data_IF_738349570082
#
_entry.id   IF_738349570082
#
_cell.length_a   1.000
_cell.length_b   1.000
_cell.length_c   1.000
_cell.angle_alpha   90.00
_cell.angle_beta   90.00
_cell.angle_gamma   90.00
#
_symmetry.space_group_name_H-M   'P 1'
#
loop_
_entity.id
_entity.type
_entity.pdbx_description
1 polymer ?
#
# COMPACT_ATOMS: atom_id res chain seq x y z
N UNK A 1 22.92 -28.03 -23.10
CA UNK A 1 22.35 -26.30 -23.35
C UNK A 1 23.06 -25.39 -22.75
N UNK A 2 24.11 -24.27 -22.41
CA UNK A 2 24.31 -22.92 -21.93
C UNK A 2 23.22 -22.22 -21.91
N UNK A 3 23.26 -21.87 -20.78
CA UNK A 3 21.81 -20.65 -20.78
C UNK A 3 22.49 -19.53 -21.21
N UNK A 4 21.53 -18.99 -22.19
CA UNK A 4 21.74 -17.61 -23.32
C UNK A 4 22.77 -16.34 -22.32
N UNK A 5 23.16 -15.67 -23.13
CA UNK A 5 24.28 -14.47 -22.62
C UNK A 5 23.07 -13.60 -21.48
N UNK A 6 23.63 -13.46 -20.25
CA UNK A 6 22.35 -12.16 -19.30
C UNK A 6 22.30 -11.15 -20.67
N UNK A 7 21.20 -10.24 -20.58
CA UNK A 7 21.23 -9.11 -21.45
C UNK A 7 21.56 -8.41 -21.29
N UNK A 8 22.30 -7.12 -21.77
CA UNK A 8 22.75 -5.58 -21.51
C UNK A 8 21.74 -5.22 -19.80
N UNK A 9 22.57 -4.55 -19.30
CA UNK A 9 21.36 -3.68 -18.20
C UNK A 9 20.60 -2.88 -18.77
N UNK A 10 20.66 -1.83 -19.92
CA UNK A 10 19.95 -1.08 -20.22
C UNK A 10 18.67 -1.91 -21.35
N UNK A 11 18.78 -2.71 -21.70
CA UNK A 11 17.61 -3.61 -22.48
C UNK A 11 16.68 -4.15 -21.21
N UNK A 12 17.68 -5.04 -20.25
CA UNK A 12 16.88 -5.18 -19.32
C UNK A 12 15.97 -4.50 -18.14
N UNK A 13 16.55 -2.95 -18.04
CA UNK A 13 16.13 -1.88 -17.31
C UNK A 13 15.08 -1.01 -17.53
N UNK A 14 15.39 -0.82 -19.12
CA UNK A 14 14.56 -0.10 -20.18
C UNK A 14 13.98 -0.33 -21.13
N UNK A 15 14.25 -1.13 -21.82
CA UNK A 15 13.90 -1.55 -23.07
C UNK A 15 12.89 -2.45 -22.70
N UNK A 16 12.93 -3.57 -22.51
CA UNK A 16 11.85 -4.55 -21.61
C UNK A 16 10.71 -3.89 -21.15
N UNK A 17 10.97 -3.06 -19.78
CA UNK A 17 9.34 -2.15 -19.11
C UNK A 17 8.73 -1.28 -20.44
N UNK A 18 9.86 -1.17 -20.92
CA UNK A 18 8.76 -0.41 -21.95
C UNK A 18 8.16 -0.78 -23.19
N UNK A 19 8.72 -2.02 -23.69
CA UNK A 19 7.79 -2.95 -24.20
C UNK A 19 6.76 -3.55 -24.02
N UNK A 20 7.02 -3.59 -22.50
CA UNK A 20 5.60 -4.31 -21.48
C UNK A 20 4.52 -3.11 -21.36
N UNK A 21 5.28 -1.76 -21.42
CA UNK A 21 3.95 -1.14 -21.05
C UNK A 21 3.50 -0.83 -22.80
N UNK A 22 3.93 -0.44 -23.28
CA UNK A 22 3.41 -0.53 -24.79
C UNK A 22 2.65 -1.77 -25.41
N UNK A 23 2.83 -3.24 -25.39
CA UNK A 23 2.06 -4.14 -25.21
C UNK A 23 0.89 -4.25 -24.47
N UNK A 24 1.10 -3.54 -23.25
CA UNK A 24 -0.56 -3.61 -22.55
C UNK A 24 -1.04 -2.22 -22.71
N UNK A 25 -0.68 -1.08 -23.06
CA UNK A 25 -1.67 0.04 -24.15
C UNK A 25 -2.28 -0.69 -25.30
N UNK A 26 -1.62 -1.27 -25.63
CA UNK A 26 -2.20 -1.55 -27.49
C UNK A 26 -3.08 -2.42 -26.48
N UNK A 27 -2.92 -3.58 -26.08
CA UNK A 27 -3.89 -4.45 -25.39
C UNK A 27 -5.66 -3.78 -25.06
N UNK A 28 -5.11 -2.88 -23.97
CA UNK A 28 -5.86 -1.82 -23.37
C UNK A 28 -6.66 -0.92 -24.78
N UNK A 29 -5.71 -0.49 -25.42
CA UNK A 29 -6.83 0.21 -26.79
C UNK A 29 -7.55 -1.11 -27.82
N UNK A 30 -7.09 -2.21 -27.44
CA UNK A 30 -8.07 -3.27 -28.53
C UNK A 30 -8.78 -3.44 -27.85
N UNK A 31 -9.43 -3.56 -26.38
CA UNK A 31 -10.51 -3.23 -25.59
C UNK A 31 -11.30 -2.42 -25.64
N UNK A 32 -10.51 -1.15 -25.78
CA UNK A 32 -11.70 0.09 -26.22
C UNK A 32 -12.42 0.19 -27.00
N UNK A 33 -11.70 -0.24 -27.91
CA UNK A 33 -12.10 -0.18 -29.84
C UNK A 33 -13.29 -1.41 -29.54
N UNK A 34 -13.05 -2.49 -29.34
CA UNK A 34 -14.25 -3.52 -29.13
C UNK A 34 -15.39 -2.93 -28.29
N UNK A 35 -15.15 -2.11 -27.48
CA UNK A 35 -16.75 -1.49 -26.39
C UNK A 35 -17.10 0.10 -27.56
N UNK A 36 -16.51 0.04 -28.55
CA UNK A 36 -17.03 1.00 -29.57
C UNK A 36 -16.63 2.42 -29.24
N UNK A 37 -15.52 2.58 -28.61
CA UNK A 37 -14.88 4.16 -28.07
C UNK A 37 -13.66 4.05 -29.24
N UNK A 38 -12.92 5.21 -28.95
CA UNK A 38 -12.00 5.70 -29.46
C UNK A 38 -10.57 5.66 -28.30
N UNK A 39 -9.61 4.72 -29.12
CA UNK A 39 -8.50 4.36 -28.00
C UNK A 39 -7.88 5.36 -27.72
N UNK A 40 -7.66 6.42 -28.67
CA UNK A 40 -6.91 7.70 -28.48
C UNK A 40 -7.62 8.81 -28.19
N UNK A 41 -8.52 8.90 -27.94
CA UNK A 41 -9.29 9.41 -27.15
C UNK A 41 -8.93 9.40 -25.70
N UNK A 42 -9.55 8.14 -25.33
CA UNK A 42 -9.63 7.63 -24.03
C UNK A 42 -8.73 7.63 -23.79
N UNK A 43 -7.14 7.39 -24.19
CA UNK A 43 -5.93 7.58 -23.54
C UNK A 43 -5.60 9.03 -23.20
N UNK A 44 -5.92 9.90 -24.48
CA UNK A 44 -5.86 11.47 -24.03
C UNK A 44 -6.89 11.80 -22.86
N UNK A 45 -7.50 11.06 -22.14
CA UNK A 45 -8.39 12.05 -21.13
C UNK A 45 -7.84 11.13 -20.37
N UNK A 46 -7.17 10.00 -20.42
CA UNK A 46 -6.65 9.77 -18.90
C UNK A 46 -5.19 10.34 -18.70
N UNK A 47 -4.25 10.50 -19.69
CA UNK A 47 -3.15 11.19 -19.40
C UNK A 47 -3.98 12.49 -19.21
N UNK A 48 -4.72 13.42 -19.82
CA UNK A 48 -4.97 14.58 -19.05
C UNK A 48 -5.90 14.75 -17.42
N UNK A 49 -6.35 13.53 -17.16
CA UNK A 49 -7.34 13.40 -16.22
C UNK A 49 -5.98 12.73 -15.15
N UNK A 50 -5.21 12.40 -15.92
CA UNK A 50 -3.81 11.85 -14.39
C UNK A 50 -2.66 13.11 -14.23
N UNK A 51 -3.18 14.25 -15.22
CA UNK A 51 -1.64 15.12 -15.08
C UNK A 51 -2.19 16.98 -15.02
N UNK A 52 -3.20 16.72 -15.92
CA UNK A 52 -3.55 18.29 -16.96
C UNK A 52 -5.12 19.11 -15.90
N UNK A 53 -5.59 18.07 -15.72
CA UNK A 53 -6.79 18.74 -15.31
C UNK A 53 -6.29 19.52 -13.95
N UNK A 54 -7.26 20.42 -13.06
CA UNK A 54 -7.07 21.12 -12.07
C UNK A 54 -7.05 20.26 -11.47
N UNK A 55 -6.19 20.14 -10.07
CA UNK A 55 -6.08 19.07 -8.98
C UNK A 55 -5.99 17.36 -9.24
N UNK A 56 -5.71 16.95 -10.51
CA UNK A 56 -5.18 15.60 -11.29
C UNK A 56 -3.66 15.40 -10.56
N UNK A 57 -2.99 15.71 -10.51
CA UNK A 57 -1.78 15.49 -9.54
C UNK A 57 -1.68 15.05 -8.46
N UNK A 58 -2.51 16.27 -7.46
CA UNK A 58 -2.78 15.66 -6.23
C UNK A 58 -3.77 14.32 -5.69
N UNK A 59 -4.41 14.41 -6.94
CA UNK A 59 -5.42 12.79 -6.84
C UNK A 59 -4.65 11.89 -7.64
N UNK A 60 -3.93 11.89 -8.08
CA UNK A 60 -2.68 10.97 -8.78
C UNK A 60 -1.31 10.57 -7.64
N UNK A 61 -1.34 11.81 -6.65
CA UNK A 61 -0.13 11.27 -5.90
C UNK A 61 -1.38 10.65 -4.74
N UNK A 62 -2.21 10.91 -4.21
CA UNK A 62 -3.32 10.40 -3.35
C UNK A 62 -3.16 8.95 -3.52
N UNK A 63 -3.54 8.11 -4.75
CA UNK A 63 -3.38 6.81 -5.21
C UNK A 63 -1.90 6.26 -4.81
N UNK A 64 -1.22 7.28 -5.48
CA UNK A 64 0.62 6.64 -5.36
C UNK A 64 0.88 6.44 -4.54
N UNK A 65 0.63 7.28 -2.95
CA UNK A 65 0.62 6.94 -1.44
C UNK A 65 -0.26 5.51 -1.03
N UNK A 66 -0.83 5.19 -1.41
CA UNK A 66 -1.75 4.02 -0.89
C UNK A 66 -0.51 2.43 -1.51
N UNK A 67 -0.25 2.46 -3.09
CA UNK A 67 0.22 1.93 -3.56
C UNK A 67 1.88 2.44 -3.04
N UNK A 68 2.81 2.88 -2.57
CA UNK A 68 4.21 3.07 -1.87
C UNK A 68 4.07 2.51 -0.85
N UNK A 69 2.68 2.48 0.29
CA UNK A 69 2.84 1.57 1.56
C UNK A 69 2.80 0.09 1.03
N UNK A 70 1.60 -0.31 0.16
CA UNK A 70 1.12 -1.74 -0.21
C UNK A 70 2.39 -2.32 -1.08
N UNK A 71 3.23 -1.49 -1.64
CA UNK A 71 4.19 -2.17 -2.85
C UNK A 71 5.56 -2.30 -1.56
N UNK A 72 5.86 -1.30 -0.88
CA UNK A 72 6.73 -1.52 0.41
C UNK A 72 6.85 -2.50 1.31
N UNK A 73 5.64 -3.32 1.79
CA UNK A 73 4.73 -4.63 2.35
C UNK A 73 5.35 -5.25 1.75
N UNK A 74 5.01 -5.44 0.27
CA UNK A 74 5.14 -6.79 -0.24
C UNK A 74 6.40 -6.79 -0.60
N UNK A 75 7.20 -5.87 -1.18
CA UNK A 75 8.82 -6.00 -1.50
C UNK A 75 9.53 -6.26 -0.23
N UNK A 76 9.32 -5.79 1.19
CA UNK A 76 9.80 -6.15 2.19
C UNK A 76 9.98 -7.75 2.28
N UNK A 77 8.57 -8.45 2.50
CA UNK A 77 8.56 -10.20 2.39
C UNK A 77 9.41 -10.85 1.11
N UNK A 78 9.19 -10.27 0.03
CA UNK A 78 10.00 -10.75 -1.38
C UNK A 78 11.71 -10.76 -1.05
N UNK A 79 12.31 -9.57 0.01
CA UNK A 79 13.51 -9.86 0.22
C UNK A 79 13.74 -11.09 1.34
N UNK A 80 13.11 -11.57 1.50
CA UNK A 80 12.85 -12.98 2.18
C UNK A 80 12.17 -13.96 1.53
N UNK A 81 12.30 -14.21 0.48
CA UNK A 81 11.14 -15.25 -0.76
C UNK A 81 9.96 -15.22 -0.10
N UNK A 82 9.08 -14.43 0.53
CA UNK A 82 7.90 -14.71 0.71
C UNK A 82 7.00 -13.55 0.50
N UNK A 83 6.08 -14.69 -0.34
CA UNK A 83 4.76 -13.97 -1.19
C UNK A 83 3.82 -13.41 -0.59
N UNK A 84 3.85 -12.48 0.05
CA UNK A 84 2.69 -11.96 1.01
C UNK A 84 1.71 -11.16 0.26
N UNK A 85 0.49 -12.14 -0.04
CA UNK A 85 -1.05 -11.58 -0.78
C UNK A 85 -1.84 -10.85 0.21
N UNK A 86 -0.96 -10.99 1.60
CA UNK A 86 -2.17 -10.58 2.48
C UNK A 86 -2.39 -9.21 3.33
N UNK A 87 -1.69 -8.53 1.78
CA UNK A 87 -1.58 -6.83 2.19
C UNK A 87 -3.27 -6.57 2.24
N UNK A 88 -4.23 -6.45 1.60
CA UNK A 88 -5.35 -6.12 1.78
C UNK A 88 -6.32 -6.28 3.32
N UNK A 89 -5.45 -7.64 4.28
CA UNK A 89 -6.38 -7.77 5.02
C UNK A 89 -5.64 -6.84 6.09
N UNK A 90 -4.43 -6.88 6.02
CA UNK A 90 -2.89 -6.13 6.81
C UNK A 90 -3.72 -4.51 6.66
N UNK A 91 -3.82 -3.74 5.93
CA UNK A 91 -4.55 -2.73 5.70
C UNK A 91 -5.93 -2.81 6.16
N UNK A 92 -6.88 -3.76 6.14
CA UNK A 92 -7.96 -3.91 6.95
C UNK A 92 -7.61 -3.69 8.26
N UNK A 93 -6.96 -4.43 9.07
CA UNK A 93 -7.02 -4.20 10.69
C UNK A 93 -6.12 -3.09 10.79
N UNK A 94 -5.04 -2.74 10.04
CA UNK A 94 -4.15 -1.61 10.17
C UNK A 94 -5.36 -0.65 10.35
N UNK A 95 -6.22 0.04 9.37
CA UNK A 95 -7.53 0.82 9.58
C UNK A 95 -8.39 0.85 10.65
N UNK A 96 -8.51 -0.45 11.12
CA UNK A 96 -9.22 -1.00 12.46
C UNK A 96 -8.71 -0.36 13.50
N UNK A 97 -6.84 -0.26 13.98
CA UNK A 97 -6.02 -0.28 14.95
C UNK A 97 -6.27 1.60 14.88
N UNK A 98 -5.93 2.33 13.32
CA UNK A 98 -6.39 3.99 13.64
C UNK A 98 -7.68 4.32 13.80
N UNK A 99 -8.36 3.41 13.52
CA UNK A 99 -10.32 3.96 13.35
C UNK A 99 -10.51 4.01 15.41
N UNK A 100 -9.96 2.77 16.20
CA UNK A 100 -9.87 2.48 17.63
C UNK A 100 -9.20 3.62 18.14
N UNK A 101 -7.99 4.07 18.18
CA UNK A 101 -7.35 4.64 19.01
C UNK A 101 -8.13 6.37 18.28
N UNK A 102 -8.75 6.62 17.35
CA UNK A 102 -9.20 7.88 16.89
C UNK A 102 -11.32 7.69 17.79
N UNK A 103 -11.20 6.84 17.86
CA UNK A 103 -12.55 7.01 18.55
C UNK A 103 -13.15 6.66 19.66
N UNK A 104 -11.26 6.38 20.65
CA UNK A 104 -11.28 6.35 21.83
C UNK A 104 -10.89 7.59 22.53
N UNK A 105 -9.52 8.18 21.74
CA UNK A 105 -8.70 9.81 22.15
C UNK A 105 -9.22 10.92 21.22
N UNK A 106 -9.86 10.83 20.66
CA UNK A 106 -9.74 11.85 19.54
C UNK A 106 -10.51 13.71 20.19
N UNK A 107 -11.33 13.28 21.53
CA UNK A 107 -11.65 14.67 21.97
C UNK A 107 -10.39 14.49 23.49
N UNK A 108 -9.78 13.39 23.31
CA UNK A 108 -8.97 13.80 24.41
C UNK A 108 -7.18 14.43 24.24
N UNK A 109 -7.30 14.05 23.11
CA UNK A 109 -5.50 14.14 23.20
C UNK A 109 -5.87 15.43 21.69
N UNK A 110 -4.41 15.98 21.93
CA UNK A 110 -4.46 16.79 20.63
C UNK A 110 -3.62 16.53 19.58
N UNK A 111 -3.79 16.92 18.03
CA UNK A 111 -3.69 16.07 16.62
C UNK A 111 -1.75 15.86 16.75
N UNK A 112 -1.10 16.55 17.32
CA UNK A 112 -0.03 16.61 17.51
C UNK A 112 0.67 15.09 18.50
N UNK A 113 0.00 14.63 19.24
CA UNK A 113 0.01 13.24 19.57
C UNK A 113 -1.10 11.97 19.25
N UNK A 114 -2.54 12.35 19.01
CA UNK A 114 -2.69 11.44 18.34
C UNK A 114 -2.63 11.08 17.11
N UNK A 115 -2.29 11.81 16.28
CA UNK A 115 -2.09 11.00 14.80
C UNK A 115 -0.83 9.94 14.56
N UNK A 116 0.36 10.36 15.60
CA UNK A 116 1.31 9.51 15.42
C UNK A 116 0.71 8.50 16.26
N UNK A 117 0.11 8.45 17.15
CA UNK A 117 -0.45 6.96 17.82
C UNK A 117 -1.70 6.77 17.20
N UNK A 118 -2.43 6.95 16.41
CA UNK A 118 -2.90 6.27 15.25
C UNK A 118 -2.31 5.59 14.12
N UNK A 119 -0.99 6.22 13.84
CA UNK A 119 -0.24 5.61 12.97
C UNK A 119 0.48 4.24 13.42
N UNK A 120 0.88 4.73 14.87
CA UNK A 120 1.80 3.69 15.25
C UNK A 120 0.47 2.24 15.55
N UNK A 121 -0.27 2.65 15.64
CA UNK A 121 -1.58 1.58 16.57
C UNK A 121 -1.90 1.06 14.38
N UNK A 122 -1.84 1.75 13.79
CA UNK A 122 -2.24 1.05 12.18
C UNK A 122 -0.89 0.47 11.67
N UNK A 123 0.48 0.72 11.98
CA UNK A 123 0.98 -0.03 11.42
C UNK A 123 1.12 -1.25 12.89
N UNK A 124 0.88 -0.91 13.97
CA UNK A 124 1.04 -2.34 15.57
C UNK A 124 -0.24 -3.14 14.87
N UNK A 125 -1.53 -3.05 14.44
CA UNK A 125 -2.19 -3.82 14.28
C UNK A 125 -2.03 -4.53 12.84
N UNK A 126 -1.46 -4.02 11.81
CA UNK A 126 -1.01 -4.72 10.22
C UNK A 126 -0.09 -5.68 10.40
N UNK A 127 0.75 -5.09 11.78
CA UNK A 127 2.41 -6.16 12.05
C UNK A 127 1.79 -7.55 13.01
N UNK A 128 0.70 -6.87 13.61
CA UNK A 128 0.18 -8.24 14.12
C UNK A 128 -0.57 -9.31 13.65
N UNK A 129 -1.43 -8.96 12.24
CA UNK A 129 -2.08 -9.76 11.89
C UNK A 129 -1.64 -10.00 10.58
N UNK A 130 -0.03 -9.72 10.08
CA UNK A 130 0.88 -10.25 9.09
C UNK A 130 1.82 -11.35 9.71
N UNK A 131 2.38 -11.06 11.12
CA UNK A 131 3.25 -12.19 12.28
C UNK A 131 2.35 -13.87 12.28
N UNK A 132 0.58 -13.42 12.32
CA UNK A 132 0.37 -14.78 12.44
C UNK A 132 0.41 -16.05 11.04
N UNK A 133 0.28 -15.51 9.63
CA UNK A 133 0.42 -15.67 8.71
C UNK A 133 2.02 -16.44 8.67
N UNK A 134 2.97 -15.53 9.46
CA UNK A 134 4.10 -15.35 9.45
C UNK A 134 4.55 -17.00 10.09
N UNK A 135 4.07 -16.65 11.65
CA UNK A 135 4.29 -17.78 12.23
C UNK A 135 3.38 -18.83 12.00
N UNK A 136 2.50 -19.34 11.40
CA UNK A 136 1.96 -20.65 10.93
C UNK A 136 2.77 -21.19 9.99
N UNK A 137 3.69 -20.07 8.80
CA UNK A 137 4.29 -20.58 8.12
C UNK A 137 5.96 -21.09 8.63
N UNK A 138 6.51 -20.11 9.49
CA UNK A 138 7.91 -20.72 10.11
C UNK A 138 7.68 -21.73 11.03
N UNK A 139 6.65 -22.05 12.02
CA UNK A 139 6.41 -22.88 12.95
C UNK A 139 5.29 -24.06 12.47
N UNK A 140 4.35 -24.23 11.64
CA UNK A 140 3.91 -24.89 11.01
C UNK A 140 3.44 -25.33 9.90
N UNK A 141 4.70 -24.87 9.08
CA UNK A 141 4.53 -25.50 7.52
C UNK A 141 3.82 -24.90 6.88
N UNK A 142 3.12 -24.15 6.93
CA UNK A 142 1.50 -23.97 6.33
C UNK A 142 1.78 -22.80 5.23
N UNK A 143 1.71 -22.98 3.92
CA UNK A 143 2.17 -22.11 2.68
C UNK A 143 1.78 -20.62 3.21
N UNK A 144 2.41 -19.81 2.99
CA UNK A 144 2.68 -18.56 3.23
C UNK A 144 1.09 -17.52 2.48
N UNK A 145 1.27 -18.05 0.88
CA UNK A 145 0.79 -17.49 0.12
C UNK A 145 -0.86 -18.06 0.50
N UNK A 146 -1.65 -19.00 1.08
CA UNK A 146 -2.56 -19.57 0.94
C UNK A 146 -3.35 -18.95 2.26
N UNK A 147 -1.99 -18.87 3.54
CA UNK A 147 -2.63 -18.24 4.92
C UNK A 147 -2.82 -17.04 4.68
N UNK A 148 -2.17 -15.92 4.10
CA UNK A 148 -2.36 -15.31 3.56
C UNK A 148 -3.50 -14.98 2.79
N UNK A 149 -4.04 -15.19 1.40
CA UNK A 149 -5.44 -14.79 1.42
C UNK A 149 -6.77 -15.76 2.36
N UNK A 150 -6.18 -16.01 2.61
CA UNK A 150 -7.33 -17.03 3.94
C UNK A 150 -7.57 -15.77 5.15
N UNK A 151 -6.40 -15.19 5.61
CA UNK A 151 -6.08 -14.14 5.97
C UNK A 151 -7.00 -12.50 5.65
N UNK A 152 -7.06 -12.41 4.31
CA UNK A 152 -7.81 -11.55 3.72
C UNK A 152 -9.12 -11.56 3.85
N UNK A 153 -10.23 -12.44 3.86
CA UNK A 153 -10.94 -12.78 4.01
C UNK A 153 -11.30 -12.73 5.44
N UNK A 154 -10.76 -13.15 6.60
CA UNK A 154 -10.74 -13.13 8.18
C UNK A 154 -11.01 -11.96 8.64
N UNK A 155 -10.02 -11.01 7.88
CA UNK A 155 -9.94 -9.59 8.28
C UNK A 155 -11.68 -8.95 7.51
N UNK A 156 -11.58 -9.40 6.33
CA UNK A 156 -12.74 -8.69 5.85
C UNK A 156 -14.27 -9.12 6.68
N UNK A 157 -14.42 -10.03 7.42
CA UNK A 157 -15.53 -10.86 8.18
C UNK A 157 -15.23 -10.21 9.35
N UNK A 158 -14.24 -10.02 10.24
CA UNK A 158 -13.96 -8.66 11.29
C UNK A 158 -14.49 -7.67 10.94
N UNK A 159 -13.94 -7.08 10.22
CA UNK A 159 -14.78 -5.89 9.71
C UNK A 159 -15.75 -5.19 9.50
N UNK A 160 -16.51 -6.20 8.52
CA UNK A 160 -17.78 -6.21 8.38
C UNK A 160 -18.67 -6.46 9.96
N UNK A 161 -18.35 -7.58 11.12
CA UNK A 161 -19.12 -7.87 12.51
C UNK A 161 -18.79 -6.82 12.80
N UNK A 162 -18.08 -5.97 13.41
CA UNK A 162 -17.48 -4.54 14.24
C UNK A 162 -18.50 -3.47 13.47
N UNK A 163 -18.01 -3.25 12.22
CA UNK A 163 -18.99 -1.94 11.69
C UNK A 163 -20.15 -2.17 11.19
N UNK A 164 -20.94 -3.65 11.29
CA UNK A 164 -22.04 -3.71 11.48
C UNK A 164 -23.07 -3.83 12.78
N UNK A 165 -21.92 -4.03 14.04
CA UNK A 165 -22.68 -4.24 15.37
C UNK A 165 -21.85 -3.09 16.45
N UNK A 166 -20.53 -3.57 17.17
CA UNK A 166 -19.99 -2.83 17.73
C UNK A 166 -19.87 -1.36 17.77
N UNK A 167 -19.15 -1.06 16.46
CA UNK A 167 -18.59 0.12 15.97
C UNK A 167 -19.48 0.87 15.08
N UNK A 168 -20.85 0.58 14.78
CA UNK A 168 -21.75 1.44 14.20
C UNK A 168 -21.98 2.62 14.46
N UNK A 169 -21.67 3.96 13.61
CA UNK A 169 -22.60 4.68 14.16
C UNK A 169 -24.32 4.81 15.31
N UNK A 170 -25.12 5.53 15.42
CA UNK A 170 -25.81 5.50 15.61
C UNK A 170 -26.87 6.19 14.81
N UNK A 171 -27.94 5.90 14.60
CA UNK A 171 -28.94 6.30 13.37
C UNK A 171 -28.44 6.56 12.08
N UNK A 172 -27.34 5.46 11.86
CA UNK A 172 -26.93 5.22 10.25
C UNK A 172 -27.12 4.33 9.88
N UNK A 173 -27.34 4.04 8.05
CA UNK A 173 -27.86 2.84 7.69
C UNK A 173 -26.45 2.04 7.40
N UNK A 174 -25.69 3.01 6.74
CA UNK A 174 -24.06 2.48 6.63
C UNK A 174 -23.67 1.93 7.67
N UNK A 175 -22.62 0.68 7.54
CA UNK A 175 -21.69 0.33 8.18
C UNK A 175 -20.88 0.56 8.54
N UNK A 176 -20.40 2.10 9.38
CA UNK A 176 -19.56 2.99 8.95
C UNK A 176 -19.43 3.44 11.11
N UNK A 177 -18.40 3.99 11.47
CA UNK A 177 -18.30 4.32 12.16
C UNK A 177 -18.46 5.91 12.75
N UNK A 178 -18.76 6.76 13.81
CA UNK A 178 -18.72 7.94 13.78
C UNK A 178 -17.70 8.32 13.08
N UNK A 179 -17.66 9.85 12.37
CA UNK A 179 -16.55 10.64 12.27
C UNK A 179 -15.53 10.95 13.47
N UNK A 180 -14.32 11.19 13.33
CA UNK A 180 -13.14 11.40 13.91
C UNK A 180 -13.44 13.07 14.58
N UNK A 181 -12.99 13.52 15.38
CA UNK A 181 -12.67 15.12 15.70
C UNK A 181 -11.57 15.40 14.46
N UNK A 182 -11.70 16.77 14.42
CA UNK A 182 -10.47 17.61 13.68
C UNK A 182 -9.41 17.16 14.03
N UNK A 183 -8.64 16.63 15.12
CA UNK A 183 -7.61 16.52 16.33
C UNK A 183 -6.69 15.33 15.48
N UNK A 184 -7.84 13.97 14.62
CA UNK A 184 -7.56 13.17 14.11
C UNK A 184 -7.71 12.94 12.86
N UNK A 185 -7.50 13.96 11.71
CA UNK A 185 -7.84 14.49 10.96
C UNK A 185 -6.05 14.69 10.08
N UNK A 186 -5.05 13.45 9.14
CA UNK A 186 -4.01 14.70 8.69
C UNK A 186 -4.75 15.62 7.91
N UNK A 187 -3.65 16.42 7.91
CA UNK A 187 -3.86 17.89 7.35
C UNK A 187 -3.97 17.46 5.45
N UNK A 188 -4.44 18.40 4.79
CA UNK A 188 -4.35 18.08 3.47
C UNK A 188 -3.08 19.40 2.62
N UNK A 189 -2.49 18.54 1.82
CA UNK A 189 -1.32 19.06 0.97
C UNK A 189 -1.71 20.70 0.42
N UNK A 190 -2.66 20.75 0.12
CA UNK A 190 -3.57 22.10 -0.58
C UNK A 190 -3.59 23.10 0.89
N UNK A 191 -4.30 22.62 1.59
CA UNK A 191 -4.43 23.71 2.89
C UNK A 191 -2.35 24.21 3.24
N UNK A 192 -1.53 23.34 3.63
CA UNK A 192 -0.32 23.63 3.61
C UNK A 192 0.26 24.83 2.83
N UNK A 193 -0.09 24.10 1.86
CA UNK A 193 0.57 25.05 0.61
C UNK A 193 0.16 26.77 0.57
N UNK A 194 -1.93 26.85 0.59
CA UNK A 194 -2.65 27.63 0.39
C UNK A 194 -1.71 28.63 1.91
N UNK A 195 -1.64 28.35 2.81
CA UNK A 195 -1.00 29.00 4.03
C UNK A 195 0.34 29.39 3.47
N UNK A 196 1.41 28.91 3.02
CA UNK A 196 2.34 29.32 2.46
C UNK A 196 2.35 30.36 1.43
N UNK A 197 1.24 30.49 0.51
CA UNK A 197 0.91 31.50 -0.67
C UNK A 197 1.17 30.91 -1.94
N UNK A 198 0.75 29.26 -1.51
CA UNK A 198 1.13 28.58 -2.74
C UNK A 198 -0.25 27.86 -3.31
N UNK A 199 -0.78 28.59 -4.26
CA UNK A 199 -2.20 27.94 -4.86
C UNK A 199 -2.07 26.50 -5.33
N UNK A 200 -2.52 25.88 -4.50
CA UNK A 200 -2.97 24.66 -5.28
C UNK A 200 -4.07 24.30 -4.93
N UNK A 201 -4.89 23.51 -6.31
CA UNK A 201 -5.63 23.40 -6.00
C UNK A 201 -6.61 21.89 -5.00
N UNK A 202 -7.59 22.08 -4.87
CA UNK A 202 -8.24 21.24 -3.58
C UNK A 202 -7.99 19.73 -4.01
N UNK A 203 -7.46 18.48 -3.43
CA UNK A 203 -7.39 17.17 -3.98
C UNK A 203 -7.34 16.53 -2.39
N UNK A 204 -7.43 15.13 -2.20
CA UNK A 204 -7.49 14.29 -1.16
C UNK A 204 -5.73 14.10 -0.88
N UNK A 205 -5.04 14.48 -1.65
CA UNK A 205 -3.49 14.62 -0.75
C UNK A 205 -2.85 14.69 0.39
N UNK A 206 -2.58 14.43 1.18
CA UNK A 206 -2.22 14.75 3.01
C UNK A 206 -1.36 13.95 3.14
N UNK A 207 -0.92 14.19 4.12
CA UNK A 207 0.63 14.48 4.79
C UNK A 207 0.98 12.65 4.88
N UNK A 208 0.07 12.10 4.74
CA UNK A 208 0.21 10.70 4.47
C UNK A 208 1.43 10.26 3.42
N UNK A 209 1.39 11.21 2.48
CA UNK A 209 2.22 10.68 1.09
C UNK A 209 3.66 11.50 2.03
N UNK A 210 3.86 12.75 2.61
CA UNK A 210 5.30 12.25 3.28
C UNK A 210 6.19 11.34 4.23
N UNK A 211 4.98 10.45 4.97
CA UNK A 211 5.03 9.63 5.53
C UNK A 211 5.16 8.50 4.87
N UNK A 212 4.75 8.09 3.52
CA UNK A 212 5.26 7.17 2.59
C UNK A 212 6.40 7.30 2.28
N UNK A 213 7.31 8.52 1.52
CA UNK A 213 8.55 8.44 1.39
C UNK A 213 9.32 8.56 2.64
N UNK A 214 9.04 8.74 4.09
CA UNK A 214 9.73 8.15 4.92
C UNK A 214 10.05 6.98 5.21
N UNK A 215 8.81 6.73 5.08
CA UNK A 215 8.89 4.85 5.03
C UNK A 215 9.52 4.07 3.79
N UNK A 216 9.77 5.05 2.34
CA UNK A 216 10.57 4.44 1.54
C UNK A 216 12.07 4.46 1.86
N UNK A 217 12.67 5.81 2.79
CA UNK A 217 14.04 5.65 3.03
C UNK A 217 14.23 4.45 4.27
N UNK A 218 13.29 4.10 5.01
CA UNK A 218 12.96 3.24 6.01
C UNK A 218 13.28 1.92 5.45
N UNK A 219 13.06 1.95 4.71
CA UNK A 219 12.83 0.23 3.79
C UNK A 219 13.59 0.73 3.72
N UNK A 220 14.26 1.05 2.84
CA UNK A 220 15.92 0.92 2.11
C UNK A 220 17.10 1.01 3.18
N UNK A 221 16.71 1.64 4.36
CA UNK A 221 17.82 1.80 5.50
C UNK A 221 17.68 0.27 6.23
N UNK A 222 16.47 -0.39 6.53
CA UNK A 222 16.31 -1.49 6.71
C UNK A 222 16.82 -2.87 5.91
N UNK A 223 16.52 -2.84 4.73
CA UNK A 223 16.97 -4.08 3.75
C UNK A 223 18.35 -3.65 3.65
N UNK A 224 18.80 -2.77 3.27
CA UNK A 224 20.30 -2.50 2.84
C UNK A 224 21.28 -2.02 3.70
N UNK A 225 21.08 -1.20 4.68
CA UNK A 225 21.92 -0.62 5.71
C UNK A 225 22.01 -1.53 7.49
N UNK A 226 21.55 -2.45 7.59
CA UNK A 226 20.97 -2.85 9.19
C UNK A 226 21.37 -4.60 8.87
N UNK A 227 21.33 -5.02 10.14
CA UNK A 227 21.80 -6.50 10.47
C UNK A 227 20.68 -7.49 10.59
N UNK A 228 19.52 -7.02 10.27
CA UNK A 228 17.94 -7.68 10.02
C UNK A 228 17.91 -7.87 8.67
N UNK A 229 18.18 -6.51 7.36
CA UNK A 229 17.89 -6.59 6.29
C UNK A 229 18.79 -7.76 5.98
N UNK A 230 20.10 -8.10 5.73
CA UNK A 230 20.85 -8.83 5.71
C UNK A 230 20.54 -10.03 6.24
N UNK A 231 19.76 -10.15 7.14
CA UNK A 231 19.51 -11.86 7.77
C UNK A 231 18.22 -11.99 6.43
N UNK A 232 17.11 -10.88 6.82
CA UNK A 232 16.33 -10.92 5.54
C UNK A 232 16.50 -11.47 4.13
N UNK A 233 17.43 -11.11 3.64
CA UNK A 233 17.98 -11.57 2.47
C UNK A 233 18.91 -12.76 2.52
N UNK A 234 19.53 -12.92 3.30
CA UNK A 234 20.11 -13.98 3.55
C UNK A 234 19.29 -15.49 3.45
N UNK A 235 18.19 -15.04 4.32
CA UNK A 235 17.00 -16.08 4.42
C UNK A 235 16.45 -16.47 3.04
N UNK A 236 16.18 -15.23 2.34
CA UNK A 236 15.35 -15.75 1.03
C UNK A 236 16.38 -16.10 -0.19
N UNK A 237 17.73 -15.80 0.42
CA UNK A 237 18.74 -16.72 -1.19
C UNK A 237 18.71 -17.99 -0.99
N UNK A 238 19.13 -18.39 0.50
CA UNK A 238 19.15 -20.01 0.74
C UNK A 238 18.97 -19.55 2.75
N UNK A 239 18.05 -20.76 2.72
CA UNK A 239 17.14 -20.61 4.30
C UNK A 239 18.39 -21.65 5.01
N UNK A 240 18.43 -22.79 4.46
CA UNK A 240 20.21 -23.33 4.72
C UNK A 240 21.16 -22.98 5.27
N UNK A 241 21.65 -21.95 4.24
CA UNK A 241 23.15 -21.67 4.46
C UNK A 241 22.86 -20.18 5.22
N UNK A 242 21.73 -19.68 5.53
CA UNK A 242 21.09 -18.59 6.60
C UNK A 242 20.96 -19.59 8.19
N UNK A 243 20.55 -20.61 8.05
CA UNK A 243 20.73 -21.34 9.36
C UNK A 243 21.91 -21.71 9.69
N UNK A 244 22.63 -22.34 8.47
CA UNK A 244 24.47 -22.51 9.07
C UNK A 244 25.19 -21.53 9.36
N UNK A 245 24.51 -20.39 9.11
CA UNK A 245 25.19 -19.16 9.32
C UNK A 245 25.03 -18.38 10.86
N UNK A 246 24.09 -19.55 11.76
CA UNK A 246 23.25 -19.01 13.23
C UNK A 246 22.45 -17.80 13.04
N UNK A 247 21.71 -17.77 11.78
CA UNK A 247 20.33 -16.65 11.67
C UNK A 247 19.18 -17.72 12.00
N UNK A 248 18.54 -16.79 13.20
CA UNK A 248 17.08 -17.73 13.30
C UNK A 248 16.14 -17.51 12.28
N UNK A 249 16.09 -18.51 10.98
CA UNK A 249 15.14 -18.31 9.63
C UNK A 249 13.68 -18.23 10.79
N UNK A 250 13.38 -18.57 11.86
CA UNK A 250 11.68 -18.92 11.92
C UNK A 250 11.56 -17.38 12.37
N UNK A 251 12.45 -16.67 13.25
CA UNK A 251 12.47 -15.43 13.81
C UNK A 251 12.15 -14.61 12.45
N UNK A 252 13.51 -14.67 11.49
CA UNK A 252 13.68 -14.07 10.79
C UNK A 252 11.98 -13.80 9.71
N UNK A 253 11.26 -14.95 9.40
CA UNK A 253 10.07 -14.90 8.50
C UNK A 253 8.55 -14.39 9.40
N UNK A 254 8.75 -14.71 10.48
CA UNK A 254 7.52 -13.64 11.76
C UNK A 254 8.11 -12.40 11.19
N UNK A 255 9.13 -11.66 11.83
CA UNK A 255 9.34 -10.22 11.93
C UNK A 255 9.07 -9.55 10.29
N UNK A 256 9.70 -10.54 9.47
CA UNK A 256 9.64 -9.60 8.21
C UNK A 256 8.26 -9.47 7.63
N UNK A 257 7.42 -10.76 8.05
CA UNK A 257 5.60 -11.05 7.97
C UNK A 257 5.40 -9.62 8.92
N UNK A 258 5.67 -9.47 10.07
CA UNK A 258 5.41 -8.68 11.01
C UNK A 258 5.26 -6.93 10.30
N UNK A 259 7.12 -6.63 9.93
CA UNK A 259 7.20 -5.79 8.56
C UNK A 259 6.12 -5.62 7.72
N UNK A 260 5.88 -6.19 7.34
CA UNK A 260 5.19 -6.39 5.54
C UNK A 260 4.21 -5.94 5.95
N UNK A 261 3.20 -6.70 7.09
CA UNK A 261 1.61 -6.29 7.78
C UNK A 261 1.68 -4.80 8.26
N UNK A 262 2.75 -4.37 8.39
CA UNK A 262 2.63 -3.24 9.48
C UNK A 262 2.76 -2.26 8.23
N UNK A 263 3.51 -2.18 7.50
CA UNK A 263 3.46 -1.05 6.13
C UNK A 263 2.37 -0.79 5.53
N UNK A 264 2.05 -2.46 5.25
CA UNK A 264 0.24 -2.67 4.40
C UNK A 264 -0.64 -1.96 5.39
N UNK A 265 -0.51 -1.97 6.55
CA UNK A 265 -1.78 -1.35 7.79
C UNK A 265 -1.37 -0.19 7.71
N UNK A 266 -0.25 0.61 7.77
CA UNK A 266 -0.02 2.45 7.06
C UNK A 266 -0.89 2.54 5.75
N UNK A 267 -1.04 2.24 4.62
CA UNK A 267 -2.18 2.28 3.94
C UNK A 267 -3.34 3.00 4.86
N UNK A 268 -3.62 2.50 5.39
CA UNK A 268 -5.33 2.78 6.03
C UNK A 268 -5.20 4.40 6.72
N UNK A 269 -3.79 4.84 6.96
CA UNK A 269 -3.76 6.41 7.45
C UNK A 269 -4.28 7.51 6.43
N UNK A 270 -4.01 7.28 4.96
CA UNK A 270 -4.06 7.64 4.29
C UNK A 270 -5.89 7.82 3.80
N UNK A 271 -6.79 7.09 3.80
CA UNK A 271 -7.69 6.55 3.63
C UNK A 271 -8.76 7.36 5.05
N UNK A 272 -8.40 6.83 5.97
CA UNK A 272 -9.34 7.13 7.37
C UNK A 272 -8.72 8.28 7.65
N UNK A 273 -7.67 8.58 7.68
CA UNK A 273 -7.34 9.96 8.69
C UNK A 273 -7.27 10.98 7.83
N UNK A 274 -6.73 10.61 5.95
CA UNK A 274 -6.80 11.86 5.27
C UNK A 274 -7.73 12.03 4.35
N UNK A 275 -8.92 11.30 4.56
CA UNK A 275 -9.94 11.00 3.81
C UNK A 275 -11.13 11.36 4.18
N UNK A 276 -11.83 9.96 4.54
CA UNK A 276 -12.60 9.44 5.22
C UNK A 276 -13.07 10.13 6.65
N UNK A 277 -12.29 10.42 7.38
CA UNK A 277 -12.50 10.49 8.51
C UNK A 277 -13.19 10.02 9.45
N UNK A 278 -13.67 8.57 9.16
CA UNK A 278 -13.73 7.60 9.74
C UNK A 278 -13.94 6.71 9.15
N UNK A 279 -14.16 5.33 9.90
CA UNK A 279 -13.78 3.83 8.91
C UNK A 279 -15.04 2.93 8.29
N UNK A 280 -15.01 3.29 7.49
CA UNK A 280 -16.10 2.36 6.55
C UNK A 280 -15.38 1.27 5.80
N UNK A 281 -15.82 0.21 5.56
CA UNK A 281 -16.04 -1.02 4.83
C UNK A 281 -15.60 0.07 3.50
N UNK A 282 -14.85 -1.42 3.04
CA UNK A 282 -14.21 -1.52 1.47
C UNK A 282 -13.01 -0.08 1.34
N UNK A 283 -12.90 0.43 2.31
CA UNK A 283 -11.60 1.32 2.28
C UNK A 283 -10.25 1.19 1.43
N UNK A 284 -10.32 -0.30 1.38
CA UNK A 284 -8.82 -0.81 1.11
C UNK A 284 -9.05 -0.68 -0.82
N UNK A 285 -9.76 -0.95 -1.23
CA UNK A 285 -10.22 -0.81 -2.77
C UNK A 285 -9.28 -1.68 -3.22
N UNK A 286 -9.03 -2.72 -2.93
CA UNK A 286 -7.80 -3.52 -3.54
C UNK A 286 -6.50 -3.05 -3.78
N UNK A 287 -6.10 -1.91 -2.90
CA UNK A 287 -4.76 -1.58 -3.25
C UNK A 287 -3.52 -2.41 -2.46
N UNK A 288 -4.47 -3.38 -1.50
CA UNK A 288 -3.45 -4.47 -0.70
C UNK A 288 -2.62 -5.38 -2.36
N UNK A 289 -3.45 -5.65 -3.17
CA UNK A 289 -3.25 -6.83 -4.08
C UNK A 289 -2.91 -5.65 -5.36
N UNK A 290 -2.99 -4.41 -5.59
CA UNK A 290 -2.32 -3.51 -6.44
C UNK A 290 -1.08 -3.53 -6.16
N UNK A 291 -0.60 -3.43 -4.53
CA UNK A 291 1.07 -3.49 -4.34
C UNK A 291 1.76 -4.57 -4.70
N UNK A 292 1.15 -5.77 -4.99
CA UNK A 292 1.93 -6.39 -5.54
C UNK A 292 2.39 -6.32 -6.85
N UNK A 293 1.32 -5.66 -7.92
CA UNK A 293 2.22 -5.31 -9.68
C UNK A 293 2.87 -4.52 -9.31
N UNK A 294 2.38 -3.08 -8.44
CA UNK A 294 3.61 -2.24 -7.54
C UNK A 294 5.36 -2.34 -7.41
N UNK A 295 4.75 -3.87 -6.46
CA UNK A 295 6.74 -3.97 -5.74
C UNK A 295 6.88 -4.77 -7.16
N UNK A 296 6.55 -5.23 -7.97
CA UNK A 296 6.85 -6.42 -8.76
C UNK A 296 8.02 -5.02 -10.17
N UNK A 297 6.74 -4.51 -10.85
CA UNK A 297 7.15 -3.35 -11.54
C UNK A 297 8.38 -2.70 -10.72
N UNK A 298 8.28 -2.52 -9.76
CA UNK A 298 9.46 -1.62 -8.82
C UNK A 298 10.92 -2.55 -8.69
N UNK A 299 10.90 -3.25 -9.01
CA UNK A 299 11.40 -4.75 -8.36
C UNK A 299 12.07 -5.20 -7.29
N UNK A 300 11.40 -4.36 -6.26
CA UNK A 300 10.81 -4.65 -4.74
C UNK A 300 11.91 -3.71 -4.40
N UNK A 301 12.64 -2.58 -5.39
CA UNK A 301 13.51 -1.56 -4.79
C UNK A 301 12.87 -0.25 -4.47
N UNK A 302 12.65 0.58 -3.11
CA UNK A 302 11.68 1.46 -2.85
C UNK A 302 11.62 2.72 -4.21
N UNK A 303 12.78 3.01 -4.54
CA UNK A 303 12.89 4.01 -6.14
C UNK A 303 11.81 3.71 -6.82
N UNK A 304 11.92 2.69 -7.19
CA UNK A 304 11.37 1.57 -8.40
C UNK A 304 9.89 1.48 -8.02
N UNK A 305 9.71 1.39 -6.64
CA UNK A 305 8.18 1.40 -6.10
C UNK A 305 7.84 2.66 -5.83
N UNK A 306 8.06 3.68 -5.75
CA UNK A 306 7.71 5.17 -5.98
C UNK A 306 7.23 5.45 -7.67
N UNK A 307 8.20 5.08 -8.39
CA UNK A 307 8.27 5.49 -10.09
C UNK A 307 6.74 4.68 -10.16
N UNK A 308 6.75 3.27 -9.85
CA UNK A 308 5.85 2.31 -10.28
C UNK A 308 4.39 2.84 -9.68
N UNK A 309 4.09 3.19 -8.02
CA UNK A 309 3.26 3.79 -7.79
C UNK A 309 3.10 5.34 -8.18
N UNK A 310 3.60 5.73 -8.95
CA UNK A 310 3.07 7.07 -9.45
C UNK A 310 2.47 6.68 -10.81
N UNK A 311 2.92 5.20 -11.66
CA UNK A 311 2.52 5.55 -13.50
C UNK A 311 0.74 4.50 -12.59
N UNK A 312 1.14 3.53 -11.19
CA UNK A 312 -0.33 3.04 -11.03
C UNK A 312 -1.44 4.03 -10.14
N UNK A 313 -1.24 5.26 -9.43
CA UNK A 313 -1.85 6.43 -9.16
C UNK A 313 -2.50 7.39 -10.61
N UNK A 314 -1.43 7.61 -11.77
CA UNK A 314 -2.11 7.78 -12.99
C UNK A 314 -2.92 6.98 -13.60
N UNK A 315 -2.61 5.84 -13.55
CA UNK A 315 -3.75 4.70 -14.30
C UNK A 315 -4.75 4.90 -13.69
N UNK A 316 -4.91 5.03 -12.31
CA UNK A 316 -6.22 4.58 -11.27
C UNK A 316 -7.03 6.50 -11.64
N UNK A 317 -6.17 7.44 -11.44
CA UNK A 317 -6.57 8.81 -11.45
C UNK A 317 -7.14 8.72 -13.22
N UNK A 318 -6.66 8.74 -13.64
CA UNK A 318 -7.12 8.83 -15.35
C UNK A 318 -7.94 7.56 -16.06
N UNK A 319 -8.40 6.24 -15.29
CA UNK A 319 -8.93 6.02 -15.43
C UNK A 319 -10.70 6.37 -15.18
N UNK A 320 -10.17 7.04 -13.54
CA UNK A 320 -11.65 7.25 -13.18
C UNK A 320 -12.65 8.58 -13.88
N UNK A 321 -11.67 9.49 -15.06
CA UNK A 321 -12.19 10.49 -16.03
C UNK A 321 -12.79 9.91 -16.75
N UNK A 322 -12.60 8.36 -17.56
CA UNK A 322 -13.33 8.01 -18.49
C UNK A 322 -14.82 7.55 -17.63
N UNK A 323 -15.62 8.34 -18.98
CA UNK A 323 -17.13 8.38 -19.06
C UNK A 323 -17.33 7.37 -19.41
N UNK A 324 -17.40 6.28 -19.62
CA UNK A 324 -18.53 5.07 -20.28
C UNK A 324 -19.97 4.72 -20.34
#
# INVERSE_FOLDING_TARGET
MSPPPPLPRWADVGLIPLINVFAALVVSGIVVAIIGENPFEAMMVMIKGAFVYKGSLGYTLYYATNFIFTGLAVAVAFHAMLFNIGGEGQAYLGGLGAGLICLLLDSMLPAILLVPLAIMASAGFGAVWGAIPGYLQAKRGSHIVITTIMFNFLAASIMVWLLAGRLKAPGQMSPETRSFSENAELPFIHDIANALGIEMARSPLNLSFVVALLACVGVWVLIWRSRLGYAIRATGHSTKAAEYAGIPVSAIIIVTMAISGGLAGMMAINEILGVQHRTILGFTSGYGFTGIAVALMGRNHPVGIVLASLLFGALYQGGAELDF
#
